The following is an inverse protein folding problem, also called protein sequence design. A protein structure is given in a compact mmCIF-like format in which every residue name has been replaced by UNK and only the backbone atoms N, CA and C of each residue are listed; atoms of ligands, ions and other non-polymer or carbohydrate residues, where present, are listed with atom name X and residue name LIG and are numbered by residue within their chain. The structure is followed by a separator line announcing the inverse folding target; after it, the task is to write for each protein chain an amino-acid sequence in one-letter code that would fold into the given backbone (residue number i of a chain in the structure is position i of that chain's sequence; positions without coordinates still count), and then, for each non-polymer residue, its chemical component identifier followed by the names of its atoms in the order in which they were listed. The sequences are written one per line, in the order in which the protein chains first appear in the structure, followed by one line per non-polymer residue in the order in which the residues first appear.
data_IF_755331677454
#
_entry.id   IF_755331677454
#
_cell.length_a   1.000
_cell.length_b   1.000
_cell.length_c   1.000
_cell.angle_alpha   90.00
_cell.angle_beta   90.00
_cell.angle_gamma   90.00
#
_symmetry.space_group_name_H-M   'P 1'
#
loop_
_entity.id
_entity.type
_entity.pdbx_description
1 polymer ?
#
# COMPACT_ATOMS: atom_id res chain seq x y z
N UNK A 1 21.93 4.35 6.84
CA UNK A 1 23.37 3.75 6.45
C UNK A 1 23.97 5.29 7.06
N UNK A 2 24.87 4.90 8.08
CA UNK A 2 26.59 5.63 8.69
C UNK A 2 27.07 5.86 7.54
N UNK A 3 27.34 6.51 6.38
CA UNK A 3 28.41 6.88 5.44
C UNK A 3 30.20 6.37 6.51
N UNK A 4 31.31 5.96 6.34
CA UNK A 4 32.29 6.41 7.53
C UNK A 4 32.89 7.44 6.48
N UNK A 5 32.39 8.72 7.49
CA UNK A 5 33.15 10.04 7.17
C UNK A 5 34.56 10.01 7.28
N UNK A 6 35.23 8.81 7.59
CA UNK A 6 36.81 9.13 7.15
C UNK A 6 37.18 8.88 5.90
N UNK A 7 36.54 8.29 5.01
CA UNK A 7 36.89 7.96 3.63
C UNK A 7 37.01 9.59 2.93
N UNK A 8 36.15 10.37 3.00
CA UNK A 8 36.11 11.58 1.99
C UNK A 8 37.47 12.18 2.48
N UNK A 9 37.61 12.32 4.33
CA UNK A 9 38.94 13.09 4.74
C UNK A 9 40.11 12.64 4.31
N UNK A 10 40.38 11.70 3.86
CA UNK A 10 41.96 11.00 3.49
C UNK A 10 42.09 11.94 1.88
N UNK A 11 41.29 11.82 1.10
CA UNK A 11 41.39 12.27 -0.19
C UNK A 11 41.31 13.86 -0.23
N UNK A 12 41.07 14.35 0.65
CA UNK A 12 41.31 15.67 0.77
C UNK A 12 42.82 16.47 0.92
N UNK A 13 43.19 15.60 2.71
CA UNK A 13 44.49 15.77 2.78
C UNK A 13 45.77 16.04 1.88
N UNK A 14 45.62 14.66 0.92
CA UNK A 14 46.68 14.03 -0.08
C UNK A 14 46.93 15.80 -1.23
N UNK A 15 46.18 16.51 -1.39
CA UNK A 15 45.94 16.92 -2.76
C UNK A 15 47.02 18.67 -2.46
N UNK A 16 46.38 18.82 -0.43
CA UNK A 16 47.60 20.25 -0.11
C UNK A 16 49.39 19.88 0.28
N UNK A 17 49.73 19.29 0.29
CA UNK A 17 51.00 18.95 0.32
C UNK A 17 51.68 18.56 -0.56
N UNK A 18 51.46 18.69 -1.70
CA UNK A 18 52.56 18.65 -3.16
C UNK A 18 52.87 20.18 -3.70
N UNK A 19 53.73 20.58 -2.79
CA UNK A 19 54.36 21.20 -2.91
C UNK A 19 55.45 20.93 -4.15
N UNK A 20 55.87 21.02 -5.35
CA UNK A 20 56.84 20.07 -6.27
C UNK A 20 57.89 21.22 -6.11
N UNK A 21 59.26 20.94 -5.74
CA UNK A 21 60.14 21.48 -5.84
C UNK A 21 61.20 20.89 -7.42
N UNK A 22 60.39 21.63 -8.35
CA UNK A 22 61.18 20.89 -9.53
C UNK A 22 62.97 21.54 -9.82
N UNK A 23 63.27 20.46 -9.78
CA UNK A 23 64.87 20.71 -10.49
C UNK A 23 65.15 19.33 -11.44
N UNK A 24 64.83 18.42 -11.30
CA UNK A 24 64.75 17.20 -12.56
C UNK A 24 63.98 17.09 -13.41
N UNK A 25 63.20 17.64 -14.37
CA UNK A 25 62.66 16.79 -15.32
C UNK A 25 62.21 15.68 -15.43
N UNK A 26 63.64 14.50 -16.02
CA UNK A 26 63.15 13.54 -16.64
C UNK A 26 62.90 12.32 -15.77
N UNK A 27 63.00 12.73 -14.11
CA UNK A 27 63.01 11.39 -13.28
C UNK A 27 61.32 11.47 -12.36
N UNK A 28 61.05 13.22 -12.61
CA UNK A 28 59.44 13.29 -12.14
C UNK A 28 58.10 12.61 -12.71
N UNK A 29 58.44 12.26 -14.23
CA UNK A 29 56.79 11.92 -14.75
C UNK A 29 56.50 10.50 -14.94
N UNK A 30 57.86 9.36 -14.22
CA UNK A 30 57.86 8.48 -13.75
C UNK A 30 57.01 7.85 -12.50
N UNK A 31 57.72 8.72 -11.73
CA UNK A 31 56.81 8.59 -10.50
C UNK A 31 55.60 9.21 -10.52
N UNK A 32 54.78 9.95 -11.54
CA UNK A 32 53.52 10.44 -11.13
C UNK A 32 52.36 9.12 -11.92
N UNK A 33 53.14 8.59 -13.04
CA UNK A 33 52.74 7.65 -13.98
C UNK A 33 52.19 6.14 -13.05
N UNK A 34 53.51 5.86 -12.06
CA UNK A 34 53.39 5.26 -11.42
C UNK A 34 52.25 5.26 -10.03
N UNK A 35 52.05 6.46 -9.68
CA UNK A 35 51.24 7.18 -8.61
C UNK A 35 49.79 7.36 -9.36
N UNK A 36 49.69 7.33 -10.33
CA UNK A 36 48.38 7.63 -11.46
C UNK A 36 47.95 6.03 -11.22
N UNK A 37 48.74 5.08 -11.63
CA UNK A 37 48.44 3.73 -12.09
C UNK A 37 47.64 3.30 -10.66
N UNK A 38 48.29 3.53 -9.40
CA UNK A 38 48.25 2.29 -8.62
C UNK A 38 46.76 3.61 -7.92
N UNK A 39 46.71 4.41 -8.17
CA UNK A 39 45.40 5.24 -7.89
C UNK A 39 44.46 4.94 -8.19
N UNK A 40 44.46 4.36 -9.95
CA UNK A 40 43.10 4.25 -10.56
C UNK A 40 43.12 2.69 -9.87
N UNK A 41 44.00 1.95 -10.17
CA UNK A 41 44.08 -0.05 -9.62
C UNK A 41 43.15 0.13 -8.21
N UNK A 42 43.09 1.20 -6.95
CA UNK A 42 42.94 1.62 -5.73
C UNK A 42 41.41 1.66 -5.88
N UNK A 43 41.03 2.70 -6.61
CA UNK A 43 39.33 2.96 -7.20
C UNK A 43 38.76 2.13 -7.62
N UNK A 44 39.28 1.33 -9.06
CA UNK A 44 38.12 -0.12 -9.96
C UNK A 44 38.19 -1.00 -8.95
N UNK A 45 38.52 -0.73 -7.26
CA UNK A 45 37.99 -2.18 -6.81
C UNK A 45 37.14 -1.60 -6.08
N UNK A 46 36.88 -0.54 -5.76
CA UNK A 46 35.72 -0.12 -4.87
C UNK A 46 34.18 0.28 -5.88
N UNK A 47 33.82 0.18 -6.74
CA UNK A 47 33.34 0.13 -7.96
C UNK A 47 32.23 -0.61 -7.65
N UNK A 48 32.54 -1.97 -8.06
CA UNK A 48 31.98 -3.42 -8.15
C UNK A 48 30.96 -3.22 -6.60
N UNK A 49 31.30 -2.97 -5.38
CA UNK A 49 30.98 -3.48 -3.89
C UNK A 49 29.65 -2.29 -3.88
N UNK A 50 30.32 -0.97 -4.60
CA UNK A 50 29.00 -0.10 -4.75
C UNK A 50 27.87 -0.46 -5.81
N UNK A 51 27.81 -0.61 -6.61
CA UNK A 51 27.44 -1.09 -7.68
C UNK A 51 25.76 -2.37 -7.12
N UNK A 52 27.14 -3.18 -6.44
CA UNK A 52 26.23 -4.60 -6.09
C UNK A 52 25.76 -4.57 -4.64
N UNK A 53 25.71 -3.27 -3.96
CA UNK A 53 24.97 -2.81 -2.91
C UNK A 53 23.25 -2.02 -3.28
N UNK A 54 23.66 -1.28 -4.67
CA UNK A 54 23.11 -0.19 -4.87
C UNK A 54 21.59 -1.04 -5.16
N UNK A 55 21.92 -2.02 -6.56
CA UNK A 55 21.32 -3.02 -7.35
C UNK A 55 20.22 -3.90 -6.16
N UNK A 56 20.65 -4.07 -5.14
CA UNK A 56 20.49 -4.97 -4.30
C UNK A 56 19.26 -4.19 -2.98
N UNK A 57 19.46 -2.99 -3.12
CA UNK A 57 18.79 -1.88 -2.70
C UNK A 57 17.29 -1.27 -3.34
N UNK A 58 17.94 -1.22 -4.74
CA UNK A 58 16.61 -0.50 -5.71
C UNK A 58 15.89 -2.72 -5.32
N UNK A 59 16.27 -3.62 -5.82
CA UNK A 59 15.41 -5.00 -5.61
C UNK A 59 14.82 -5.24 -4.73
N UNK A 60 15.19 -4.70 -3.38
CA UNK A 60 14.14 -4.75 -2.00
C UNK A 60 13.20 -3.63 -1.92
N UNK A 61 13.49 -2.48 -2.41
CA UNK A 61 12.82 -1.11 -2.20
C UNK A 61 11.43 -1.68 -3.26
N UNK A 62 11.94 -2.51 -4.91
CA UNK A 62 10.85 -2.66 -5.94
C UNK A 62 10.02 -3.97 -4.87
N UNK A 63 10.55 -4.65 -4.64
CA UNK A 63 9.52 -5.84 -4.00
C UNK A 63 8.75 -5.44 -2.47
N UNK A 64 9.29 -4.38 -2.05
CA UNK A 64 8.18 -4.15 -0.74
C UNK A 64 7.26 -3.09 -1.22
N UNK A 65 7.27 -2.43 -2.38
CA UNK A 65 6.53 -1.68 -3.16
C UNK A 65 5.42 -2.40 -4.08
N UNK A 66 5.85 -3.67 -4.45
CA UNK A 66 4.71 -4.29 -5.22
C UNK A 66 4.08 -5.51 -4.04
N UNK A 67 4.73 -5.44 -3.09
CA UNK A 67 3.72 -6.35 -2.18
C UNK A 67 2.76 -5.57 -1.51
N UNK A 68 3.06 -4.08 -1.17
CA UNK A 68 2.28 -3.10 -0.51
C UNK A 68 0.70 -2.96 -1.75
N UNK A 69 1.26 -2.84 -3.07
CA UNK A 69 0.40 -2.80 -4.27
C UNK A 69 -0.43 -4.22 -4.36
N UNK A 70 -0.29 -5.21 -4.37
CA UNK A 70 -0.75 -6.23 -4.07
C UNK A 70 -1.95 -5.78 -2.74
N UNK A 71 -1.44 -6.31 -1.37
CA UNK A 71 -2.40 -5.61 -0.27
C UNK A 71 -3.31 -4.43 -0.79
N UNK A 72 -2.91 -3.58 -1.51
CA UNK A 72 -4.37 -2.63 -1.16
C UNK A 72 -4.94 -3.12 -2.59
N UNK A 73 -4.49 -3.67 -3.69
CA UNK A 73 -5.42 -4.44 -4.21
C UNK A 73 -5.78 -5.64 -3.83
N UNK A 74 -6.09 -6.90 -3.19
CA UNK A 74 -6.70 -7.54 -2.29
C UNK A 74 -7.69 -6.60 -0.90
N UNK A 75 -7.31 -5.38 -0.64
CA UNK A 75 -8.04 -4.70 0.07
C UNK A 75 -9.35 -4.02 -0.87
N UNK A 76 -9.04 -2.83 -1.81
CA UNK A 76 -9.94 -3.05 -2.94
C UNK A 76 -10.96 -4.00 -3.20
N UNK A 77 -10.52 -4.92 -3.40
CA UNK A 77 -11.34 -6.22 -4.06
C UNK A 77 -12.16 -6.79 -2.76
N UNK A 78 -11.57 -6.33 -1.64
CA UNK A 78 -12.52 -7.40 -0.18
C UNK A 78 -13.43 -6.24 0.24
N UNK A 79 -13.49 -4.58 -0.27
CA UNK A 79 -14.85 -3.77 -0.14
C UNK A 79 -15.20 -3.26 -1.11
N UNK A 80 -14.97 -4.21 -2.61
CA UNK A 80 -16.05 -4.26 -3.49
C UNK A 80 -17.03 -5.47 -3.16
N UNK A 81 -18.48 -4.93 -3.71
CA UNK A 81 -19.71 -5.37 -3.05
C UNK A 81 -19.68 -6.45 -3.95
N UNK A 82 -19.70 -6.78 -5.16
CA UNK A 82 -19.41 -7.80 -6.65
C UNK A 82 -18.76 -8.84 -6.15
N UNK A 83 -17.11 -8.25 -6.36
CA UNK A 83 -16.77 -9.20 -5.55
C UNK A 83 -16.70 -10.21 -4.35
N UNK A 84 -17.50 -9.45 -3.16
CA UNK A 84 -17.92 -10.18 -2.05
C UNK A 84 -18.72 -10.53 -1.94
N UNK A 85 -20.12 -11.07 -3.40
CA UNK A 85 -20.74 -11.78 -3.07
C UNK A 85 -20.56 -13.35 -3.69
N UNK A 86 -19.47 -12.78 -4.96
CA UNK A 86 -19.09 -14.37 -5.50
C UNK A 86 -18.13 -14.34 -4.49
N UNK A 87 -17.22 -14.02 -3.58
CA UNK A 87 -16.44 -14.72 -2.86
C UNK A 87 -17.42 -15.71 -1.60
N UNK A 88 -18.29 -14.87 -0.90
CA UNK A 88 -19.13 -15.84 -0.09
C UNK A 88 -20.09 -16.87 -1.13
N UNK A 89 -20.24 -16.60 -2.51
CA UNK A 89 -21.14 -17.80 -3.33
C UNK A 89 -20.03 -19.36 -3.05
N UNK A 90 -18.73 -19.01 -2.98
CA UNK A 90 -17.82 -20.08 -3.50
C UNK A 90 -17.47 -20.09 -1.96
N UNK A 91 -17.48 -19.80 -1.10
CA UNK A 91 -17.38 -19.88 -0.09
C UNK A 91 -18.34 -20.25 1.17
N UNK A 92 -19.66 -20.78 0.57
CA UNK A 92 -20.36 -21.09 1.14
C UNK A 92 -20.44 -22.23 2.23
N UNK A 93 -19.77 -22.84 2.46
CA UNK A 93 -19.78 -24.20 3.17
C UNK A 93 -19.31 -23.84 4.57
N UNK A 94 -18.18 -22.78 4.54
CA UNK A 94 -17.85 -22.12 6.06
C UNK A 94 -18.35 -20.75 5.89
N UNK A 95 -18.65 -20.00 5.75
CA UNK A 95 -19.37 -19.11 5.21
C UNK A 95 -21.04 -18.97 5.35
N UNK A 96 -21.67 -20.00 5.33
CA UNK A 96 -23.37 -20.18 5.31
C UNK A 96 -24.20 -18.97 6.33
N UNK A 97 -22.82 -19.65 7.41
CA UNK A 97 -24.35 -18.62 8.39
C UNK A 97 -24.21 -16.62 8.11
N UNK A 98 -23.22 -16.62 7.16
CA UNK A 98 -23.90 -14.47 6.54
C UNK A 98 -24.77 -14.66 5.73
N UNK A 99 -25.00 -15.64 4.95
CA UNK A 99 -26.09 -15.88 3.75
C UNK A 99 -27.47 -15.90 4.72
N UNK A 100 -27.67 -16.59 5.38
CA UNK A 100 -28.92 -16.94 6.48
C UNK A 100 -29.40 -16.25 7.42
N UNK A 101 -30.36 -15.49 7.13
CA UNK A 101 -30.75 -14.36 8.12
C UNK A 101 -31.29 -15.54 9.85
N UNK A 102 -31.26 -15.19 10.49
CA UNK A 102 -30.99 -15.35 12.13
C UNK A 102 -29.52 -16.65 12.29
N UNK A 103 -28.55 -16.78 11.69
CA UNK A 103 -27.97 -17.57 11.59
C UNK A 103 -26.80 -17.14 12.47
N UNK A 104 -26.45 -17.86 13.46
CA UNK A 104 -25.32 -17.26 14.67
C UNK A 104 -24.09 -17.58 14.18
N UNK A 105 -23.35 -16.79 13.55
CA UNK A 105 -21.84 -17.52 13.00
C UNK A 105 -21.58 -17.51 14.41
N UNK A 106 -21.10 -18.38 14.70
CA UNK A 106 -21.03 -18.96 16.11
C UNK A 106 -18.61 -18.65 15.85
N UNK A 107 -18.09 -18.06 16.85
CA UNK A 107 -17.00 -17.48 16.98
C UNK A 107 -16.08 -18.44 16.39
N UNK A 108 -15.69 -18.76 15.32
CA UNK A 108 -15.01 -19.95 15.08
C UNK A 108 -14.43 -20.18 13.68
N UNK A 109 -13.51 -20.98 13.28
CA UNK A 109 -12.72 -20.94 13.48
C UNK A 109 -11.65 -19.66 12.56
N UNK A 110 -10.81 -19.24 12.19
CA UNK A 110 -9.94 -18.76 11.19
C UNK A 110 -10.12 -19.64 9.99
N UNK A 111 -10.93 -19.67 9.63
CA UNK A 111 -11.47 -20.18 8.28
C UNK A 111 -10.71 -19.51 7.20
N UNK A 112 -9.97 -20.25 6.09
CA UNK A 112 -9.35 -20.08 5.12
C UNK A 112 -10.55 -19.66 3.96
N UNK A 113 -10.21 -18.22 3.57
CA UNK A 113 -11.18 -17.65 2.28
C UNK A 113 -10.56 -18.28 1.18
N UNK A 114 -11.36 -18.34 -0.04
CA UNK A 114 -10.83 -18.10 -1.44
C UNK A 114 -11.19 -16.54 -1.59
N UNK A 115 -10.33 -16.03 -2.22
CA UNK A 115 -11.40 -14.55 -3.36
C UNK A 115 -11.29 -15.11 -4.42
N UNK A 116 -12.74 -14.17 -4.85
CA UNK A 116 -12.93 -14.40 -5.85
C UNK A 116 -13.02 -13.02 -6.55
N UNK A 117 -12.70 -12.51 -8.12
CA UNK A 117 -13.33 -11.23 -8.69
C UNK A 117 -14.65 -11.21 -9.06
N UNK A 118 -14.62 -10.18 -9.59
CA UNK A 118 -16.72 -9.72 -10.08
C UNK A 118 -16.97 -10.84 -11.06
N UNK A 119 -16.59 -11.24 -11.77
CA UNK A 119 -16.44 -12.28 -12.92
C UNK A 119 -16.77 -14.06 -11.95
N UNK A 120 -16.59 -14.11 -11.08
CA UNK A 120 -16.44 -15.20 -10.05
C UNK A 120 -15.05 -16.33 -10.62
N UNK A 121 -14.09 -15.42 -11.28
CA UNK A 121 -12.71 -16.10 -11.00
C UNK A 121 -11.76 -16.02 -9.79
N UNK A 122 -11.36 -17.52 -9.47
CA UNK A 122 -10.29 -16.98 -8.61
C UNK A 122 -8.95 -16.20 -8.57
N UNK A 123 -9.17 -15.33 -7.71
CA UNK A 123 -7.92 -14.51 -7.93
C UNK A 123 -6.64 -15.15 -6.59
N UNK A 124 -7.51 -15.23 -5.38
CA UNK A 124 -6.39 -15.93 -4.56
C UNK A 124 -6.82 -17.07 -3.65
N UNK A 125 -6.39 -18.45 -3.56
CA UNK A 125 -6.86 -19.76 -3.60
C UNK A 125 -6.03 -19.81 -1.82
N UNK A 126 -6.70 -20.87 -1.29
CA UNK A 126 -5.93 -21.46 -0.05
C UNK A 126 -4.66 -22.91 0.14
N UNK A 127 -5.05 -23.20 -1.14
CA UNK A 127 -4.38 -24.54 -1.85
C UNK A 127 -3.05 -24.04 -1.48
N UNK A 128 -1.78 -25.55 -1.36
CA UNK A 128 -0.85 -25.75 -0.59
C UNK A 128 0.25 -24.56 -1.61
N UNK A 129 -0.06 -24.69 -3.19
CA UNK A 129 1.01 -24.49 -4.49
C UNK A 129 0.15 -23.01 -4.69
N UNK A 130 -0.57 -22.26 -4.58
CA UNK A 130 -1.38 -21.26 -5.18
C UNK A 130 -0.41 -19.76 -4.50
N UNK A 131 -0.23 -18.90 -5.23
CA UNK A 131 0.21 -17.65 -4.60
C UNK A 131 0.33 -16.62 -5.67
N UNK A 132 1.11 -15.80 -5.41
CA UNK A 132 0.64 -14.19 -6.16
C UNK A 132 2.24 -14.06 -7.45
N UNK A 133 2.72 -13.74 -8.13
CA UNK A 133 3.72 -12.87 -8.62
C UNK A 133 4.21 -11.51 -7.98
N UNK A 134 5.43 -11.00 -8.10
CA UNK A 134 5.45 -9.94 -7.48
C UNK A 134 4.43 -8.81 -8.34
N UNK A 135 4.37 -9.37 -9.42
CA UNK A 135 2.58 -8.30 -10.36
C UNK A 135 1.23 -8.27 -9.65
N UNK A 136 1.27 -9.23 -8.57
CA UNK A 136 0.34 -9.38 -8.04
C UNK A 136 -0.80 -10.78 -8.60
N UNK A 137 -0.35 -11.44 -10.27
CA UNK A 137 -0.99 -12.39 -10.90
C UNK A 137 -1.14 -13.38 -10.58
N UNK A 138 -2.13 -14.28 -10.29
CA UNK A 138 -1.82 -15.61 -9.42
C UNK A 138 -1.09 -16.80 -10.36
N UNK A 139 -0.78 -17.28 -9.64
CA UNK A 139 0.41 -18.40 -9.98
C UNK A 139 0.35 -19.28 -9.15
N UNK A 140 0.58 -20.69 -9.40
CA UNK A 140 0.01 -21.86 -8.71
C UNK A 140 1.52 -23.02 -8.87
N UNK A 141 2.85 -22.43 -8.62
CA UNK A 141 3.85 -22.90 -8.63
C UNK A 141 4.59 -22.30 -7.26
N UNK A 142 3.70 -21.92 -6.37
CA UNK A 142 4.24 -21.25 -5.24
C UNK A 142 4.74 -22.52 -3.84
N UNK A 143 6.02 -22.29 -3.61
CA UNK A 143 6.80 -23.42 -3.02
C UNK A 143 6.99 -22.60 -1.64
N UNK A 144 6.28 -22.92 -0.72
CA UNK A 144 6.87 -22.38 0.90
C UNK A 144 8.36 -22.71 1.35
N UNK A 145 8.70 -24.06 0.79
CA UNK A 145 9.78 -24.73 1.53
C UNK A 145 11.36 -24.07 0.87
N UNK A 146 11.19 -24.49 -0.61
CA UNK A 146 11.87 -24.06 -1.59
C UNK A 146 12.10 -22.86 -1.77
N UNK A 147 10.66 -21.99 -2.26
CA UNK A 147 10.74 -20.89 -2.87
C UNK A 147 10.63 -20.87 -3.99
N UNK A 148 10.00 -19.89 -4.81
CA UNK A 148 9.71 -19.98 -6.41
C UNK A 148 10.45 -18.74 -7.42
N UNK A 149 11.33 -18.63 -8.29
CA UNK A 149 11.55 -17.76 -8.83
C UNK A 149 10.81 -16.54 -9.35
N UNK A 150 9.18 -16.87 -9.85
CA UNK A 150 8.27 -15.74 -10.32
C UNK A 150 6.84 -16.13 -8.82
N UNK A 151 6.44 -17.30 -8.64
CA UNK A 151 5.54 -17.24 -7.53
C UNK A 151 6.03 -16.95 -5.93
N UNK A 152 6.31 -16.16 -5.43
CA UNK A 152 6.80 -15.87 -4.52
C UNK A 152 5.88 -15.20 -3.57
N UNK A 153 4.56 -14.85 -3.47
CA UNK A 153 3.58 -14.09 -2.92
C UNK A 153 2.73 -15.31 -2.07
N UNK A 154 2.52 -15.22 -1.09
CA UNK A 154 0.85 -16.02 -0.55
C UNK A 154 0.42 -15.07 0.40
N UNK A 155 -0.69 -15.03 0.47
CA UNK A 155 -1.73 -14.42 1.01
C UNK A 155 -2.63 -15.28 2.40
N UNK A 156 -2.68 -15.85 3.47
CA UNK A 156 -3.63 -16.50 3.78
C UNK A 156 -4.21 -15.63 4.66
N UNK A 157 -5.89 -15.60 4.09
CA UNK A 157 -6.77 -15.26 4.29
C UNK A 157 -7.61 -15.69 4.86
N UNK A 158 -8.21 -15.07 6.03
CA UNK A 158 -8.71 -16.12 7.02
C UNK A 158 -10.00 -14.91 7.84
N UNK A 159 -11.11 -15.54 8.17
CA UNK A 159 -12.17 -14.64 8.44
C UNK A 159 -12.49 -15.02 9.99
N UNK A 160 -13.17 -13.70 10.75
CA UNK A 160 -13.58 -14.41 12.12
C UNK A 160 -14.89 -13.66 12.09
N UNK A 161 -16.08 -13.87 12.59
CA UNK A 161 -17.10 -12.97 13.10
C UNK A 161 -17.21 -13.06 14.24
N UNK A 162 -17.02 -11.66 15.14
CA UNK A 162 -16.83 -10.70 16.07
C UNK A 162 -18.55 -10.69 16.59
N UNK A 163 -19.16 -11.53 16.65
CA UNK A 163 -21.07 -11.65 16.92
C UNK A 163 -21.87 -12.47 16.67
N UNK A 164 -22.81 -12.21 17.45
CA UNK A 164 -23.74 -13.01 16.38
C UNK A 164 -24.33 -12.23 15.36
N UNK A 165 -24.92 -12.53 14.41
CA UNK A 165 -25.22 -11.62 13.15
C UNK A 165 -27.01 -11.60 13.64
N UNK A 166 -26.96 -10.59 14.14
CA UNK A 166 -28.28 -10.30 14.39
C UNK A 166 -29.34 -9.89 13.82
N UNK A 167 -30.47 -10.98 13.11
CA UNK A 167 -31.01 -10.87 12.00
C UNK A 167 -32.27 -9.78 12.57
N UNK A 168 -31.93 -8.05 11.86
CA UNK A 168 -32.56 -6.91 12.09
C UNK A 168 -34.23 -7.50 11.06
N UNK A 169 -35.33 -6.94 11.75
CA UNK A 169 -36.42 -7.30 10.96
C UNK A 169 -36.93 -5.64 10.19
N UNK A 170 -37.05 -5.85 9.00
CA UNK A 170 -37.66 -4.32 7.97
C UNK A 170 -38.57 -4.78 7.65
N UNK A 171 -39.87 -4.10 8.07
CA UNK A 171 -41.31 -4.03 7.84
C UNK A 171 -41.63 -5.61 7.78
N UNK A 172 -41.13 -6.08 9.17
CA UNK A 172 -42.04 -7.56 9.56
C UNK A 172 -41.11 -8.56 8.73
N UNK A 173 -39.99 -8.11 7.62
CA UNK A 173 -39.34 -9.30 7.13
C UNK A 173 -38.06 -9.52 8.11
N UNK A 174 -37.44 -10.53 8.24
CA UNK A 174 -36.29 -10.92 8.93
C UNK A 174 -35.16 -10.95 8.00
N UNK A 175 -34.62 -9.54 7.38
CA UNK A 175 -33.04 -9.37 6.76
C UNK A 175 -31.92 -9.40 7.69
N UNK A 176 -30.73 -10.42 7.14
CA UNK A 176 -29.56 -10.71 7.78
C UNK A 176 -29.06 -9.29 8.12
N UNK A 177 -28.76 -8.59 9.24
CA UNK A 177 -27.77 -7.53 9.09
C UNK A 177 -26.23 -7.72 8.88
N UNK A 178 -25.87 -7.11 8.05
CA UNK A 178 -24.48 -7.73 8.02
C UNK A 178 -23.84 -7.63 9.26
N UNK A 179 -23.06 -8.81 9.15
CA UNK A 179 -22.09 -8.97 10.75
C UNK A 179 -21.07 -8.13 10.23
N UNK A 180 -20.63 -7.42 11.18
CA UNK A 180 -19.33 -7.04 11.15
C UNK A 180 -18.49 -8.16 11.15
N UNK A 181 -17.55 -8.52 10.18
CA UNK A 181 -16.50 -9.71 10.05
C UNK A 181 -15.29 -8.98 9.79
N UNK A 182 -14.73 -9.59 10.20
CA UNK A 182 -13.25 -9.65 10.86
C UNK A 182 -12.60 -10.27 9.60
N UNK A 183 -11.60 -9.52 8.82
CA UNK A 183 -10.70 -10.29 7.53
C UNK A 183 -9.04 -10.17 7.74
N UNK A 184 -9.03 -11.45 7.83
CA UNK A 184 -7.19 -11.08 8.11
C UNK A 184 -6.64 -11.85 7.14
N UNK A 185 -5.22 -11.25 6.58
CA UNK A 185 -4.33 -11.30 5.74
C UNK A 185 -3.08 -12.18 6.23
N UNK A 186 -2.59 -12.73 6.20
CA UNK A 186 -1.19 -13.01 6.39
C UNK A 186 -0.12 -13.37 4.97
N UNK A 187 0.99 -12.46 4.81
CA UNK A 187 2.31 -12.57 4.36
C UNK A 187 2.83 -13.95 4.33
N UNK A 188 2.68 -15.04 3.51
CA UNK A 188 4.19 -15.43 3.10
C UNK A 188 5.00 -15.06 1.87
N UNK A 189 6.30 -14.89 2.42
CA UNK A 189 7.09 -14.63 1.30
C UNK A 189 8.20 -15.54 1.13
N UNK A 190 8.31 -16.13 -0.28
CA UNK A 190 9.07 -17.35 -0.39
C UNK A 190 9.62 -17.32 -1.91
N UNK A 191 10.93 -16.54 -1.96
CA UNK A 191 11.52 -16.41 -3.01
C UNK A 191 12.52 -17.48 -3.11
N UNK A 192 12.67 -18.14 -4.44
CA UNK A 192 13.92 -18.84 -4.73
C UNK A 192 15.06 -19.12 -4.24
N UNK A 193 15.77 -17.80 -4.60
CA UNK A 193 17.03 -17.31 -3.95
C UNK A 193 16.92 -16.57 -2.34
N UNK A 194 16.91 -17.39 -1.71
CA UNK A 194 17.04 -17.15 0.21
C UNK A 194 17.70 -16.06 0.71
N UNK A 195 18.84 -15.96 -0.16
CA UNK A 195 20.09 -14.89 0.45
C UNK A 195 19.62 -13.56 0.09
N UNK A 196 18.60 -13.20 -0.28
CA UNK A 196 17.21 -11.97 -0.91
C UNK A 196 16.72 -12.15 -0.02
N UNK A 197 15.92 -12.71 0.68
CA UNK A 197 14.90 -12.93 1.73
C UNK A 197 14.99 -12.61 3.22
N UNK A 198 16.26 -12.50 3.86
CA UNK A 198 16.65 -12.00 5.02
C UNK A 198 17.20 -10.16 4.94
N UNK A 199 16.69 -9.52 3.84
CA UNK A 199 17.17 -8.30 3.59
C UNK A 199 15.66 -7.09 3.37
N UNK A 200 14.65 -7.80 3.10
CA UNK A 200 13.58 -7.73 3.42
C UNK A 200 13.10 -8.16 4.81
N UNK A 201 13.68 -6.92 5.66
CA UNK A 201 12.87 -7.26 6.99
C UNK A 201 11.38 -7.18 6.99
N UNK A 202 10.53 -8.10 6.59
CA UNK A 202 9.28 -8.58 6.14
C UNK A 202 8.50 -8.97 7.12
N UNK A 203 8.86 -7.48 8.55
CA UNK A 203 7.66 -7.73 9.76
C UNK A 203 6.66 -7.83 9.01
N UNK A 204 5.98 -9.48 9.29
CA UNK A 204 5.07 -9.71 8.97
C UNK A 204 3.59 -8.84 9.17
N UNK A 205 3.81 -8.22 10.25
CA UNK A 205 2.96 -7.43 10.91
C UNK A 205 2.50 -6.16 9.63
N UNK A 206 3.42 -5.68 8.87
CA UNK A 206 3.40 -4.66 8.17
C UNK A 206 2.56 -4.57 6.30
N UNK A 207 2.59 -6.11 6.47
CA UNK A 207 1.92 -6.76 4.82
C UNK A 207 0.77 -7.46 5.60
N UNK A 208 0.44 -8.01 6.56
CA UNK A 208 -0.98 -8.21 7.35
C UNK A 208 -1.58 -7.04 7.42
N UNK A 209 -3.18 -7.32 7.14
CA UNK A 209 -4.41 -6.54 7.18
C UNK A 209 -5.48 -7.03 7.65
N UNK A 210 -6.12 -5.94 8.53
CA UNK A 210 -7.10 -6.52 9.45
C UNK A 210 -7.88 -5.71 8.91
N UNK A 211 -9.20 -6.17 8.10
CA UNK A 211 -10.50 -5.20 8.15
C UNK A 211 -11.81 -5.32 8.40
N UNK A 212 -12.64 -4.40 8.70
CA UNK A 212 -13.60 -4.86 9.35
C UNK A 212 -14.69 -4.46 8.22
N UNK A 213 -15.68 -5.60 8.01
CA UNK A 213 -16.02 -5.06 6.54
C UNK A 213 -17.88 -5.56 7.15
N UNK A 214 -18.48 -4.30 6.63
CA UNK A 214 -20.32 -4.53 7.54
C UNK A 214 -20.07 -3.13 8.44
N UNK A 215 -19.33 -2.33 9.06
CA UNK A 215 -18.73 -1.73 9.90
C UNK A 215 -18.99 -0.19 9.10
N UNK A 216 -18.62 0.06 8.10
CA UNK A 216 -18.56 1.23 7.07
C UNK A 216 -19.58 1.82 6.70
N UNK A 217 -20.50 0.63 6.90
CA UNK A 217 -22.11 0.82 7.03
C UNK A 217 -22.50 2.19 8.44
N UNK A 218 -22.26 1.36 9.15
CA UNK A 218 -22.08 2.28 10.12
C UNK A 218 -21.19 3.34 10.42
N UNK A 219 -20.26 3.65 10.28
CA UNK A 219 -19.17 4.59 10.32
C UNK A 219 -19.93 5.90 9.56
N UNK A 220 -20.10 5.61 8.42
CA UNK A 220 -20.88 6.32 6.70
C UNK A 220 -22.28 6.99 7.37
N UNK A 221 -23.66 6.06 8.37
CA UNK A 221 -24.78 6.40 8.70
C UNK A 221 -24.41 7.24 9.94
N UNK A 222 -23.33 6.82 10.56
CA UNK A 222 -23.21 7.88 11.83
C UNK A 222 -22.52 8.84 11.24
N UNK A 223 -21.85 9.33 10.37
CA UNK A 223 -21.38 10.25 9.94
C UNK A 223 -22.29 11.17 9.56
N UNK A 224 -22.97 10.35 8.46
CA UNK A 224 -24.35 11.24 7.64
C UNK A 224 -25.37 11.74 8.53
N UNK A 225 -25.58 10.80 9.87
CA UNK A 225 -26.53 11.36 10.97
C UNK A 225 -25.98 12.74 11.41
N UNK A 226 -24.40 12.75 11.56
CA UNK A 226 -23.47 13.74 12.10
C UNK A 226 -23.61 14.93 11.74
N UNK A 227 -23.22 14.87 10.26
CA UNK A 227 -24.24 15.98 9.17
C UNK A 227 -25.30 16.41 8.61
N UNK A 228 -26.73 16.04 10.16
CA UNK A 228 -27.68 15.85 9.69
C UNK A 228 -28.34 15.40 8.16
N UNK A 229 -27.42 14.57 7.52
CA UNK A 229 -27.77 13.91 6.46
C UNK A 229 -28.80 13.00 6.37
N UNK A 230 -29.61 12.59 5.19
CA UNK A 230 -30.66 11.20 5.01
C UNK A 230 -29.48 10.34 4.09
N UNK A 231 -28.84 9.05 5.10
CA UNK A 231 -28.15 7.55 4.70
C UNK A 231 -28.58 6.99 4.11
N UNK A 232 -28.90 6.89 2.54
CA UNK A 232 -29.52 6.04 2.16
C UNK A 232 -28.32 4.35 1.71
N UNK A 233 -29.31 3.95 2.59
CA UNK A 233 -28.69 2.72 3.02
C UNK A 233 -28.63 1.54 1.25
N UNK A 234 -29.58 1.75 0.34
CA UNK A 234 -29.42 1.34 -1.02
C UNK A 234 -28.11 1.71 -1.39
N UNK A 235 -27.84 3.06 -1.75
CA UNK A 235 -26.97 3.62 -2.78
C UNK A 235 -25.61 3.39 -1.96
N UNK A 236 -25.83 3.19 -0.76
CA UNK A 236 -24.30 3.60 0.37
C UNK A 236 -23.94 4.83 -0.04
N UNK A 237 -24.73 5.95 0.17
CA UNK A 237 -24.42 7.10 -0.70
C UNK A 237 -25.13 8.29 0.97
N UNK A 238 -24.44 9.22 1.33
CA UNK A 238 -24.94 10.03 2.16
C UNK A 238 -25.55 11.90 1.66
N UNK A 239 -26.90 11.48 1.32
CA UNK A 239 -27.19 12.96 1.04
C UNK A 239 -27.62 14.20 2.37
N UNK A 240 -26.76 15.14 2.25
CA UNK A 240 -26.96 16.16 3.44
C UNK A 240 -28.90 16.56 3.30
N UNK A 241 -29.44 16.95 4.94
CA UNK A 241 -30.90 17.04 4.39
C UNK A 241 -31.19 18.28 3.94
N UNK A 242 -30.46 19.27 3.85
CA UNK A 242 -30.56 20.33 3.34
C UNK A 242 -30.51 20.10 2.09
N UNK A 243 -31.12 20.51 1.14
CA UNK A 243 -30.98 21.00 -0.44
C UNK A 243 -30.52 22.57 -0.90
N UNK A 244 -30.06 22.96 0.09
CA UNK A 244 -29.35 23.89 0.17
C UNK A 244 -28.05 23.69 0.24
N UNK A 245 -27.46 23.82 -1.14
CA UNK A 245 -26.02 23.68 -1.23
C UNK A 245 -25.33 23.80 0.00
N UNK A 246 -24.82 22.68 0.70
CA UNK A 246 -24.01 23.01 1.49
C UNK A 246 -22.41 22.84 0.96
N UNK A 247 -22.24 24.05 0.02
CA UNK A 247 -21.14 24.31 -0.29
C UNK A 247 -19.52 24.36 1.00
N UNK A 248 -19.34 23.18 0.93
CA UNK A 248 -18.16 23.40 2.20
C UNK A 248 -17.07 24.73 1.55
N UNK A 249 -17.24 25.83 1.63
CA UNK A 249 -16.79 27.41 1.44
C UNK A 249 -15.54 26.98 2.19
N UNK A 250 -14.30 26.17 2.44
CA UNK A 250 -12.86 26.17 2.93
C UNK A 250 -12.22 27.44 2.73
N UNK A 251 -12.70 28.58 1.95
CA UNK A 251 -12.18 30.26 1.84
C UNK A 251 -12.65 30.90 3.16
N UNK A 252 -14.28 30.59 3.85
CA UNK A 252 -14.70 31.25 5.04
C UNK A 252 -13.57 30.50 6.29
N UNK A 253 -13.06 29.91 6.38
CA UNK A 253 -12.82 28.76 7.50
C UNK A 253 -11.39 29.17 7.49
N UNK A 254 -10.86 29.32 6.46
CA UNK A 254 -8.95 29.22 6.28
C UNK A 254 -8.28 29.93 5.02
N UNK A 255 -8.98 31.13 4.56
CA UNK A 255 -8.37 31.99 3.78
C UNK A 255 -8.56 31.58 2.26
N UNK A 256 -9.06 32.73 1.11
CA UNK A 256 -8.84 32.65 -0.08
C UNK A 256 -8.43 31.56 -0.70
N UNK A 257 -7.68 30.84 -0.23
CA UNK A 257 -6.64 29.79 -1.21
C UNK A 257 -6.36 28.75 -0.36
N UNK A 258 -7.81 27.49 0.10
CA UNK A 258 -7.90 26.65 0.94
C UNK A 258 -8.92 25.74 -0.01
N UNK A 259 -8.67 24.43 -0.02
CA UNK A 259 -9.59 23.34 -0.52
C UNK A 259 -9.62 22.17 0.31
N UNK A 260 -10.94 21.65 0.43
CA UNK A 260 -11.53 20.59 0.87
C UNK A 260 -11.22 19.27 0.41
N UNK A 261 -10.01 18.77 1.58
CA UNK A 261 -9.07 17.40 1.36
C UNK A 261 -9.42 16.26 2.56
N UNK A 262 -10.89 16.43 2.57
CA UNK A 262 -11.62 15.55 3.69
C UNK A 262 -11.91 15.65 5.10
N UNK A 263 -12.37 14.64 5.96
CA UNK A 263 -12.37 15.49 7.12
C UNK A 263 -11.41 14.41 8.25
N UNK A 264 -11.19 15.29 9.23
CA UNK A 264 -10.53 15.07 10.12
C UNK A 264 -11.25 13.41 11.06
N UNK A 265 -11.12 12.44 12.43
CA UNK A 265 -10.79 11.59 13.27
C UNK A 265 -12.47 11.90 13.81
N UNK A 266 -12.84 13.50 13.94
CA UNK A 266 -13.67 14.03 14.84
C UNK A 266 -15.32 14.82 13.97
N UNK A 267 -14.51 14.33 12.50
CA UNK A 267 -15.73 14.16 11.42
C UNK A 267 -15.39 16.60 10.86
N UNK A 268 -14.57 17.02 11.71
CA UNK A 268 -14.13 18.24 11.29
C UNK A 268 -13.83 18.25 9.84
N UNK A 269 -14.48 19.10 9.05
CA UNK A 269 -13.70 19.16 7.54
C UNK A 269 -12.59 19.93 7.68
N UNK A 270 -11.10 19.06 7.10
CA UNK A 270 -10.18 19.45 6.85
C UNK A 270 -10.04 20.27 5.39
N UNK A 271 -9.56 21.73 5.64
CA UNK A 271 -8.93 22.51 4.53
C UNK A 271 -7.63 22.60 4.32
N UNK A 272 -7.05 22.28 3.20
CA UNK A 272 -5.60 22.73 3.47
C UNK A 272 -5.18 24.02 2.40
N UNK A 273 -3.97 24.81 2.80
CA UNK A 273 -3.67 25.95 1.66
C UNK A 273 -2.91 25.98 0.81
N UNK A 274 -3.41 25.92 -0.50
CA UNK A 274 -2.42 25.87 -2.10
C UNK A 274 -1.18 26.06 -1.37
N UNK A 275 -0.93 26.75 -0.62
CA UNK A 275 0.98 27.07 -0.73
C UNK A 275 1.66 25.81 -0.33
N UNK A 276 0.78 24.69 0.23
CA UNK A 276 1.60 23.84 0.72
C UNK A 276 1.53 22.79 -0.52
N UNK A 277 0.91 22.73 -1.47
CA UNK A 277 0.69 21.87 -2.23
C UNK A 277 1.98 21.97 -3.48
N UNK A 278 3.21 21.61 -3.60
CA UNK A 278 4.05 21.84 -4.83
C UNK A 278 4.20 22.04 -6.26
N UNK A 279 2.98 22.13 -6.75
CA UNK A 279 2.65 22.14 -8.26
C UNK A 279 1.42 23.19 -8.48
N UNK A 280 1.93 24.40 -9.23
CA UNK A 280 0.90 25.19 -9.27
C UNK A 280 0.23 24.94 -10.45
N UNK A 281 -1.49 24.67 -10.16
CA UNK A 281 -2.17 24.99 -11.95
C UNK A 281 -2.04 26.21 -12.43
N UNK A 282 -2.44 26.83 -13.53
CA UNK A 282 -2.79 27.76 -14.12
C UNK A 282 -3.11 28.70 -13.77
N UNK A 283 -3.17 30.15 -13.57
CA UNK A 283 -4.08 31.21 -13.70
C UNK A 283 -5.47 31.45 -14.00
N UNK A 284 -6.63 30.88 -13.37
CA UNK A 284 -7.77 30.71 -14.32
C UNK A 284 -8.33 29.23 -14.22
N UNK A 285 -7.54 28.80 -13.11
CA UNK A 285 -7.84 26.93 -13.19
C UNK A 285 -7.75 26.51 -11.98
N UNK A 286 -8.69 25.18 -11.53
CA UNK A 286 -8.51 25.03 -10.40
C UNK A 286 -7.89 23.20 -10.46
N UNK A 287 -7.45 22.70 -8.86
CA UNK A 287 -7.72 21.44 -8.92
C UNK A 287 -8.75 20.22 -9.59
N UNK A 288 -9.02 19.91 -10.26
CA UNK A 288 -10.57 18.88 -10.50
C UNK A 288 -10.13 17.90 -9.95
N UNK A 289 -8.48 17.21 -10.00
CA UNK A 289 -8.63 15.80 -9.29
C UNK A 289 -7.25 15.38 -9.78
N UNK A 290 -6.78 14.02 -9.60
CA UNK A 290 -5.93 13.65 -10.13
C UNK A 290 -5.75 12.28 -11.05
N UNK A 291 -4.35 12.74 -12.08
CA UNK A 291 -4.51 11.66 -13.14
C UNK A 291 -4.19 10.69 -12.83
N UNK A 292 -4.35 9.70 -13.45
CA UNK A 292 -3.40 8.23 -13.44
C UNK A 292 -1.87 7.80 -13.00
N UNK A 293 -1.33 8.84 -13.32
CA UNK A 293 0.16 8.95 -13.22
C UNK A 293 0.21 9.60 -12.02
N UNK A 294 -0.72 10.37 -11.06
CA UNK A 294 -0.38 10.95 -9.89
C UNK A 294 -0.27 12.48 -10.17
N UNK A 295 -0.28 13.17 -11.29
CA UNK A 295 -0.31 14.32 -11.76
C UNK A 295 -1.72 15.36 -11.77
N UNK A 296 -1.48 16.11 -10.82
CA UNK A 296 -2.36 17.30 -10.54
C UNK A 296 -3.40 17.49 -11.51
N UNK A 297 -4.17 17.27 -11.62
CA UNK A 297 -4.98 18.21 -12.97
C UNK A 297 -5.70 19.03 -13.48
N UNK A 298 -5.81 20.07 -13.58
CA UNK A 298 -6.07 20.97 -13.45
C UNK A 298 -7.31 21.63 -14.36
N UNK A 299 -8.80 22.22 -13.97
CA UNK A 299 -9.79 22.44 -14.70
C UNK A 299 -10.60 24.11 -14.59
N UNK A 300 -10.89 24.62 -15.74
CA UNK A 300 -11.03 26.27 -15.56
C UNK A 300 -12.51 26.06 -14.21
N UNK A 301 -12.51 26.93 -13.40
CA UNK A 301 -13.77 27.32 -12.76
C UNK A 301 -14.66 27.76 -13.35
#
# INVERSE_FOLDING_TARGET
MCFPAAAAATVLMVVNNFKMSSHNQKGSVMVWVLVASVSIAGVASFLPQLFTANERAIKINYARSSILIVKESIIAMLDNDAVWAETLNHNLPTMSCLTTAGAICAAGPHAGIELYDAEGNLFLSQAANSGLTLTGEPCNTFDAANGHPTCVLKFNLTWECNGACPATQFNGVLIADKPSIKLKANLIFAPEKLKEANLVDTKKSDYSFDILRGSQTKTLSNFCNSITGVFNQQSQSCAAATSEQNTFDCTVMAGPKTFFVGFSSNGTPKCMNYLNLGAMCPSGTAVIGYREDGVIACGAF
#
